data_IF_147769734332
#
_entry.id   IF_147769734332
#
_cell.length_a   1.000
_cell.length_b   1.000
_cell.length_c   1.000
_cell.angle_alpha   90.00
_cell.angle_beta   90.00
_cell.angle_gamma   90.00
#
_symmetry.space_group_name_H-M   'P 1'
#
loop_
_entity.id
_entity.type
_entity.pdbx_description
1 polymer ?
#
# COMPACT_ATOMS: atom_id res chain seq x y z
N UNK A 1 10.26 9.46 20.13
CA UNK A 1 9.43 8.78 19.17
C UNK A 1 8.12 9.34 18.88
N UNK A 2 7.48 10.01 20.00
CA UNK A 2 6.34 10.76 19.56
C UNK A 2 6.56 11.82 19.23
N UNK A 3 7.01 12.73 19.52
CA UNK A 3 7.64 13.80 18.96
C UNK A 3 7.53 14.07 17.22
N UNK A 4 8.70 12.80 16.58
CA UNK A 4 8.83 12.85 15.62
C UNK A 4 7.29 12.00 14.72
N UNK A 5 6.89 11.10 15.30
CA UNK A 5 5.20 11.05 14.85
C UNK A 5 4.48 12.05 14.35
N UNK A 6 4.39 13.17 15.57
CA UNK A 6 3.38 14.20 14.73
C UNK A 6 4.07 15.33 14.23
N UNK A 7 5.71 14.99 13.40
CA UNK A 7 6.33 16.06 12.58
C UNK A 7 5.86 15.61 11.20
N UNK A 8 5.94 13.83 11.69
CA UNK A 8 5.55 13.05 9.96
C UNK A 8 4.15 13.01 9.72
N UNK A 9 3.29 13.04 10.60
CA UNK A 9 1.91 13.08 10.02
C UNK A 9 1.28 14.79 9.73
N UNK A 10 2.28 15.54 10.25
CA UNK A 10 1.75 16.71 10.01
C UNK A 10 2.42 17.07 8.51
N UNK A 11 3.31 16.40 8.17
CA UNK A 11 4.46 16.77 6.94
C UNK A 11 3.54 16.16 5.25
N UNK A 12 2.72 15.15 6.15
CA UNK A 12 1.87 14.10 5.42
C UNK A 12 0.78 14.92 4.77
N UNK A 13 -0.03 15.84 5.76
CA UNK A 13 -0.99 16.57 5.82
C UNK A 13 -0.64 17.87 4.94
N UNK A 14 0.31 18.55 4.83
CA UNK A 14 1.17 19.13 3.98
C UNK A 14 1.43 18.87 2.64
N UNK A 15 1.89 17.75 2.49
CA UNK A 15 1.93 16.91 1.29
C UNK A 15 0.70 16.50 0.44
N UNK A 16 -0.76 16.49 0.87
CA UNK A 16 -1.88 16.39 0.63
C UNK A 16 -2.27 17.33 0.08
N UNK A 17 -1.66 18.79 0.53
CA UNK A 17 -2.58 20.32 0.26
C UNK A 17 -1.51 20.52 -1.07
N UNK A 18 -0.38 20.10 -1.04
CA UNK A 18 0.50 20.23 -2.30
C UNK A 18 1.23 19.41 -3.10
N UNK A 19 0.85 19.33 -4.64
CA UNK A 19 0.77 18.04 -5.29
C UNK A 19 1.98 18.70 -6.03
N UNK A 20 2.49 17.39 -6.87
CA UNK A 20 3.81 17.49 -7.64
C UNK A 20 3.48 18.23 -9.19
N UNK A 21 4.45 19.26 -8.98
CA UNK A 21 3.98 20.48 -10.41
C UNK A 21 4.82 19.76 -11.61
N UNK A 22 5.36 18.83 -11.63
CA UNK A 22 6.14 18.44 -12.64
C UNK A 22 6.20 16.65 -12.74
N UNK A 23 5.94 16.23 -13.85
CA UNK A 23 5.76 14.77 -14.11
C UNK A 23 7.27 13.50 -13.12
N UNK A 24 8.12 14.35 -13.46
CA UNK A 24 9.37 13.42 -13.19
C UNK A 24 9.48 13.23 -11.57
N UNK A 25 8.80 14.83 -11.18
CA UNK A 25 9.26 14.37 -9.36
C UNK A 25 7.91 13.41 -8.99
N UNK A 26 6.94 13.39 -9.18
CA UNK A 26 5.65 12.55 -8.73
C UNK A 26 6.45 10.93 -9.13
N UNK A 27 7.09 10.49 -10.68
CA UNK A 27 7.80 9.67 -10.69
C UNK A 27 8.42 8.76 -9.74
N UNK A 28 9.53 10.06 -8.99
CA UNK A 28 10.60 10.20 -8.59
C UNK A 28 9.86 9.54 -7.04
N UNK A 29 9.12 9.89 -6.59
CA UNK A 29 8.57 9.98 -5.43
C UNK A 29 7.58 8.63 -5.60
N UNK A 30 6.97 8.13 -6.90
CA UNK A 30 5.95 6.71 -6.82
C UNK A 30 7.08 5.89 -6.43
N UNK A 31 8.51 5.70 -7.02
CA UNK A 31 9.51 5.14 -6.87
C UNK A 31 9.93 5.09 -5.43
N UNK A 32 9.89 6.21 -4.48
CA UNK A 32 10.59 6.21 -3.25
C UNK A 32 9.81 5.69 -2.10
N UNK A 33 8.37 6.04 -2.51
CA UNK A 33 6.98 5.09 -2.00
C UNK A 33 7.22 3.79 -1.90
N UNK A 34 7.09 3.34 -3.04
CA UNK A 34 7.08 1.61 -3.29
C UNK A 34 8.28 1.17 -2.31
N UNK A 35 9.66 1.94 -2.32
CA UNK A 35 11.19 1.56 -1.63
C UNK A 35 10.46 1.71 0.26
N UNK A 36 9.87 2.21 0.51
CA UNK A 36 9.77 3.03 1.89
C UNK A 36 8.51 2.79 2.29
N UNK A 37 7.11 2.42 1.97
CA UNK A 37 6.21 2.47 2.16
C UNK A 37 5.69 2.22 3.67
N UNK A 38 6.09 0.84 4.17
CA UNK A 38 6.46 -0.02 5.33
C UNK A 38 7.03 0.81 6.30
N UNK A 39 8.25 1.52 6.09
CA UNK A 39 8.63 2.15 7.06
C UNK A 39 7.70 3.83 7.47
N UNK A 40 7.39 4.81 6.17
CA UNK A 40 6.73 5.62 6.59
C UNK A 40 5.17 5.34 6.70
N UNK A 41 4.85 4.41 6.59
CA UNK A 41 3.56 4.05 7.37
C UNK A 41 3.50 3.53 8.98
N UNK A 42 4.81 3.12 9.58
CA UNK A 42 4.97 2.71 10.74
C UNK A 42 5.07 3.87 11.66
N UNK A 43 5.69 5.14 11.29
CA UNK A 43 6.01 6.28 11.11
C UNK A 43 5.07 7.03 11.63
N UNK A 44 3.89 7.32 10.60
CA UNK A 44 3.43 7.96 10.06
C UNK A 44 1.77 7.46 11.07
N UNK A 45 1.50 5.83 11.30
CA UNK A 45 0.41 5.55 11.38
C UNK A 45 -0.68 6.15 11.48
N UNK A 46 -0.97 6.55 10.43
CA UNK A 46 -1.97 7.33 9.57
C UNK A 46 -2.65 7.10 8.24
N UNK A 47 -3.38 6.02 8.45
CA UNK A 47 -3.11 4.91 6.89
C UNK A 47 -3.96 5.90 6.02
N UNK A 48 -5.51 6.73 7.15
CA UNK A 48 -6.10 7.56 6.29
C UNK A 48 -5.38 8.97 5.17
N UNK A 49 -4.50 9.54 6.51
CA UNK A 49 -3.58 10.55 5.60
C UNK A 49 -2.33 10.46 4.85
N UNK A 50 -1.71 8.97 5.14
CA UNK A 50 -1.15 8.53 4.07
C UNK A 50 -2.29 8.67 2.94
N UNK A 51 -2.95 7.78 2.97
CA UNK A 51 -4.37 8.00 1.34
C UNK A 51 -4.35 8.92 0.75
N UNK A 52 -4.98 9.91 1.34
CA UNK A 52 -5.23 11.01 0.91
C UNK A 52 -3.92 12.02 0.20
N UNK A 53 -2.66 11.88 0.85
CA UNK A 53 -1.10 12.29 0.27
C UNK A 53 -0.76 11.74 -0.70
N UNK A 54 -1.17 10.12 -1.20
CA UNK A 54 -1.11 9.28 -2.06
C UNK A 54 -1.92 9.51 -3.35
N UNK A 55 -3.33 9.82 -3.25
CA UNK A 55 -4.44 10.65 -3.81
C UNK A 55 -3.41 12.15 -4.40
N UNK A 56 -2.87 12.85 -4.07
CA UNK A 56 -2.32 13.66 -4.26
C UNK A 56 -0.72 13.93 -4.94
N UNK A 57 -0.07 12.87 -4.38
CA UNK A 57 0.93 12.57 -5.04
C UNK A 57 1.54 11.13 -6.24
N UNK A 58 0.70 10.77 -6.03
CA UNK A 58 1.27 9.05 -7.14
C UNK A 58 0.24 9.82 -8.53
N UNK A 59 0.97 9.31 -9.68
CA UNK A 59 0.42 9.18 -11.13
C UNK A 59 -1.43 8.42 -11.25
N UNK A 60 -2.11 9.34 -11.47
CA UNK A 60 -3.21 8.51 -11.27
C UNK A 60 -3.70 7.52 -12.59
N UNK A 61 -4.49 6.58 -11.53
CA UNK A 61 -4.82 4.89 -12.40
C UNK A 61 -5.77 5.67 -13.21
N UNK A 62 -5.71 5.42 -14.67
CA UNK A 62 -7.14 5.36 -15.59
C UNK A 62 -7.09 4.16 -16.33
N UNK A 63 -7.08 2.92 -15.81
CA UNK A 63 -7.14 1.17 -15.91
C UNK A 63 -8.43 1.02 -15.66
N UNK A 64 -8.98 -0.11 -16.57
CA UNK A 64 -10.19 -0.72 -15.74
C UNK A 64 -10.17 -1.10 -13.67
N UNK A 65 -11.16 -1.88 -13.99
CA UNK A 65 -11.20 -2.64 -12.54
C UNK A 65 -10.44 -3.86 -12.49
N UNK A 66 -9.88 -4.08 -11.36
CA UNK A 66 -8.76 -5.19 -11.33
C UNK A 66 -8.85 -5.98 -9.93
N UNK A 67 -8.51 -7.49 -10.47
CA UNK A 67 -8.75 -8.50 -9.34
C UNK A 67 -7.46 -8.47 -9.31
N UNK A 68 -7.27 -7.88 -7.69
CA UNK A 68 -5.87 -7.24 -6.84
C UNK A 68 -5.47 -8.41 -5.34
N UNK A 69 -4.45 -8.55 -4.87
CA UNK A 69 -4.28 -9.48 -3.80
C UNK A 69 -3.21 -8.50 -3.37
N UNK A 70 -3.32 -9.06 -2.00
CA UNK A 70 -2.53 -8.64 -0.92
C UNK A 70 -1.64 -9.11 0.25
N UNK A 71 -0.54 -9.47 0.50
CA UNK A 71 0.20 -10.00 1.41
C UNK A 71 0.14 -9.25 2.33
N UNK A 72 -0.93 -9.55 3.84
CA UNK A 72 -1.23 -8.86 4.78
C UNK A 72 -0.84 -9.49 6.33
N UNK A 73 -0.66 -8.44 7.79
CA UNK A 73 -0.43 -9.31 8.93
C UNK A 73 -1.91 -9.51 8.81
N UNK A 74 -2.07 -10.62 9.57
CA UNK A 74 -3.74 -10.87 10.54
C UNK A 74 -4.31 -10.35 10.96
N UNK A 75 -3.09 -9.58 12.56
CA UNK A 75 -3.47 -8.76 13.37
C UNK A 75 -3.65 -7.36 12.47
N UNK A 76 -3.11 -6.76 11.30
CA UNK A 76 -3.59 -5.66 10.82
C UNK A 76 -4.85 -5.93 10.36
N UNK A 77 -4.90 -6.78 9.69
CA UNK A 77 -6.53 -7.11 8.84
C UNK A 77 -7.32 -6.80 9.72
N UNK A 78 -7.70 -7.82 10.93
CA UNK A 78 -8.76 -7.64 11.79
C UNK A 78 -8.79 -6.59 12.99
N UNK A 79 -7.64 -5.53 12.66
CA UNK A 79 -7.91 -4.10 12.99
C UNK A 79 -8.06 -3.05 12.24
N UNK A 80 -8.91 -3.48 11.16
CA UNK A 80 -8.94 -2.67 9.77
C UNK A 80 -7.82 -1.72 9.32
N UNK A 81 -6.60 -2.19 9.46
CA UNK A 81 -5.68 -1.03 8.58
C UNK A 81 -4.72 -2.07 7.98
N UNK A 82 -5.76 -2.05 6.87
CA UNK A 82 -5.20 -2.79 5.21
C UNK A 82 -4.22 -1.65 5.06
N UNK A 83 -2.93 -2.27 4.34
CA UNK A 83 -2.02 -1.72 3.18
C UNK A 83 -2.30 -1.36 2.11
N UNK A 84 -2.02 0.26 1.79
CA UNK A 84 -2.29 0.31 0.31
C UNK A 84 -1.53 -0.64 -0.95
N UNK A 85 -0.46 -0.85 -0.32
CA UNK A 85 -0.08 -2.00 -1.75
C UNK A 85 -0.58 -3.57 -1.64
N UNK A 86 -0.58 -3.37 -3.17
CA UNK A 86 -1.48 -4.34 -3.66
C UNK A 86 -0.68 -5.14 -5.13
N UNK A 87 -1.04 -6.29 -5.59
CA UNK A 87 -0.47 -6.74 -6.88
C UNK A 87 -1.35 -7.91 -7.73
N UNK A 88 -1.46 -7.67 -8.82
CA UNK A 88 -2.06 -8.65 -10.02
C UNK A 88 -1.49 -9.95 -9.92
N UNK A 89 -0.34 -9.98 -9.20
CA UNK A 89 0.51 -11.49 -8.96
C UNK A 89 0.21 -11.94 -7.76
N UNK A 90 -0.63 -13.30 -7.37
CA UNK A 90 -1.12 -13.85 -6.08
C UNK A 90 0.36 -14.36 -5.38
N UNK A 91 1.22 -14.74 -6.25
CA UNK A 91 2.63 -15.29 -6.27
C UNK A 91 3.20 -14.48 -4.99
N UNK A 92 3.31 -12.86 -5.42
CA UNK A 92 4.05 -12.09 -5.06
C UNK A 92 3.22 -11.42 -3.50
N UNK A 93 1.82 -11.74 -3.72
CA UNK A 93 0.82 -11.23 -2.51
C UNK A 93 1.67 -12.56 -1.23
N UNK A 94 1.46 -13.90 -1.99
CA UNK A 94 1.94 -14.98 -1.37
C UNK A 94 3.43 -14.41 -0.46
N UNK A 95 4.36 -14.18 -1.35
CA UNK A 95 5.74 -13.75 -0.39
C UNK A 95 5.42 -13.10 0.62
N UNK A 96 4.82 -11.84 -0.01
CA UNK A 96 4.84 -11.13 1.30
C UNK A 96 4.08 -11.59 2.72
N UNK A 97 2.60 -12.79 2.31
CA UNK A 97 2.02 -12.88 3.28
C UNK A 97 2.76 -14.26 4.09
N UNK A 98 3.87 -14.31 3.55
CA UNK A 98 4.77 -15.70 4.41
C UNK A 98 5.89 -14.78 4.92
N UNK A 99 6.62 -14.07 4.43
CA UNK A 99 7.62 -13.11 4.81
C UNK A 99 6.80 -11.34 5.90
N UNK A 100 7.84 -10.75 5.38
CA UNK A 100 7.64 -9.51 6.11
C UNK A 100 6.41 -9.02 7.00
N UNK A 101 5.22 -9.51 6.25
CA UNK A 101 3.97 -8.90 6.52
C UNK A 101 3.24 -10.14 7.95
N UNK A 102 4.30 -11.68 7.67
CA UNK A 102 3.70 -12.59 8.88
C UNK A 102 4.03 -12.08 9.91
N UNK A 103 3.97 -11.28 10.72
CA UNK A 103 4.45 -10.91 11.50
C UNK A 103 3.45 -11.45 12.86
N UNK A 104 3.33 -11.60 14.28
CA UNK A 104 2.49 -11.44 15.23
C UNK A 104 1.89 -12.67 15.35
N UNK A 105 0.73 -12.66 14.83
CA UNK A 105 0.06 -14.26 14.74
C UNK A 105 0.12 -14.94 12.92
N UNK A 106 0.86 -13.80 12.15
CA UNK A 106 0.94 -14.63 11.17
C UNK A 106 0.76 -13.55 9.71
N UNK A 107 0.29 -14.27 8.70
CA UNK A 107 -0.20 -13.73 7.01
C UNK A 107 -1.04 -13.97 6.57
N UNK A 108 -1.38 -13.49 6.05
CA UNK A 108 -2.92 -13.76 5.42
C UNK A 108 -3.18 -13.09 3.64
N UNK A 109 -3.56 -13.85 2.61
CA UNK A 109 -3.63 -13.22 1.47
C UNK A 109 -5.13 -12.65 1.46
N UNK A 110 -5.22 -11.78 0.98
CA UNK A 110 -6.09 -10.66 0.66
C UNK A 110 -6.60 -10.79 -0.82
N UNK A 111 -8.36 -10.81 -1.37
CA UNK A 111 -8.70 -10.72 -2.39
C UNK A 111 -9.73 -9.61 -3.00
N UNK A 112 -9.32 -9.16 -3.90
CA UNK A 112 -10.73 -8.35 -4.19
C UNK A 112 -10.68 -7.69 -5.63
N UNK A 113 -11.95 -7.65 -6.44
CA UNK A 113 -12.10 -7.00 -7.32
C UNK A 113 -12.15 -5.38 -6.86
N UNK A 114 -10.73 -4.67 -7.26
CA UNK A 114 -10.59 -3.65 -7.05
C UNK A 114 -11.50 -2.31 -8.02
N UNK A 115 -12.41 -1.96 -8.00
CA UNK A 115 -12.90 -0.84 -8.60
C UNK A 115 -12.00 0.29 -9.30
N UNK A 116 -12.07 0.58 -10.24
CA UNK A 116 -10.82 1.88 -10.84
C UNK A 116 -10.71 3.06 -9.73
N UNK A 117 -11.97 3.30 -9.43
CA UNK A 117 -12.02 4.23 -8.06
C UNK A 117 -11.09 4.58 -6.94
N UNK A 118 -10.96 3.14 -6.89
CA UNK A 118 -9.88 2.16 -5.67
C UNK A 118 -8.58 2.33 -5.89
N UNK A 119 -8.20 2.33 -7.07
CA UNK A 119 -6.98 2.13 -7.30
C UNK A 119 -6.05 3.47 -7.81
N UNK A 120 -5.10 3.97 -6.83
CA UNK A 120 -4.71 5.32 -6.78
C UNK A 120 -3.73 5.35 -8.20
N UNK A 121 -2.93 4.53 -8.60
CA UNK A 121 -1.81 4.54 -8.95
C UNK A 121 -1.89 3.22 -9.71
N UNK A 122 -1.25 2.59 -11.07
CA UNK A 122 -0.18 1.52 -11.66
C UNK A 122 0.98 1.68 -10.87
N UNK A 123 1.66 0.43 -11.52
CA UNK A 123 2.80 0.03 -10.81
C UNK A 123 3.56 1.04 -11.90
N UNK A 124 4.79 1.11 -10.35
CA UNK A 124 6.04 2.27 -10.95
C UNK A 124 6.50 1.62 -11.78
N UNK A 125 7.87 2.21 -12.37
CA UNK A 125 8.83 1.33 -13.53
C UNK A 125 9.88 0.62 -12.77
N UNK A 126 10.02 0.45 -11.34
CA UNK A 126 10.79 0.21 -10.79
C UNK A 126 10.18 -0.81 -9.88
N UNK A 127 8.88 -1.04 -9.33
CA UNK A 127 8.30 -2.42 -9.27
C UNK A 127 7.73 -3.53 -10.08
N UNK A 128 7.78 -2.69 -11.62
CA UNK A 128 7.37 -3.58 -13.01
C UNK A 128 8.97 -4.31 -12.65
N UNK A 129 9.93 -3.93 -12.52
CA UNK A 129 11.47 -4.30 -12.80
C UNK A 129 12.01 -5.68 -11.93
N UNK A 130 11.28 -4.90 -10.84
CA UNK A 130 11.40 -6.24 -9.61
C UNK A 130 10.72 -7.12 -10.07
N UNK A 131 9.47 -7.02 -10.76
CA UNK A 131 8.47 -8.04 -10.69
C UNK A 131 7.59 -8.10 -9.91
N UNK A 132 7.27 -7.09 -8.87
CA UNK A 132 6.35 -6.97 -8.06
C UNK A 132 4.75 -6.52 -8.37
N UNK A 133 5.04 -5.53 -9.00
CA UNK A 133 3.66 -5.67 -9.95
C UNK A 133 2.57 -4.32 -9.11
N UNK A 134 3.64 -3.85 -8.00
CA UNK A 134 2.33 -2.83 -6.71
C UNK A 134 1.73 -1.96 -7.64
N UNK A 135 0.61 -2.00 -7.54
CA UNK A 135 -0.87 -0.89 -7.55
C UNK A 135 -0.91 -0.13 -5.81
N UNK A 136 -1.25 0.86 -6.20
CA UNK A 136 -1.48 1.72 -4.73
C UNK A 136 -3.20 1.65 -4.51
N UNK A 137 -3.45 1.82 -4.03
CA UNK A 137 -5.16 1.57 -3.54
C UNK A 137 -5.83 1.97 -2.72
N UNK A 138 -6.90 2.74 -2.09
CA UNK A 138 -7.22 3.36 -1.38
C UNK A 138 -8.42 2.16 -0.45
N UNK A 139 -8.07 1.78 0.42
CA UNK A 139 -8.92 0.30 1.11
C UNK A 139 -10.06 1.09 1.61
N UNK A 140 -10.14 1.86 1.44
CA UNK A 140 -11.70 2.46 1.69
C UNK A 140 -12.86 2.42 1.20
N UNK A 141 -11.98 2.48 -0.41
CA UNK A 141 -13.15 2.27 -1.43
C UNK A 141 -13.21 0.80 -1.83
N UNK A 142 -12.47 -0.22 -0.82
CA UNK A 142 -13.16 -1.75 -1.08
C UNK A 142 -14.56 -1.74 -0.98
N UNK A 143 -15.49 -2.58 -1.84
CA UNK A 143 -16.34 -3.46 -1.26
C UNK A 143 -16.51 -4.27 -0.41
N UNK A 144 -15.69 -5.33 -0.92
CA UNK A 144 -15.39 -6.97 -0.62
C UNK A 144 -13.78 -7.17 -0.34
N UNK A 145 -13.28 -8.24 0.59
CA UNK A 145 -12.25 -8.52 0.68
C UNK A 145 -12.41 -9.60 1.17
N UNK A 146 -12.25 -10.48 0.45
CA UNK A 146 -11.48 -11.99 0.90
C UNK A 146 -10.51 -12.67 1.12
N UNK A 147 -10.46 -13.67 2.59
CA UNK A 147 -9.55 -13.92 2.77
C UNK A 147 -9.02 -15.58 2.03
N UNK A 148 -8.08 -15.41 1.87
CA UNK A 148 -7.69 -17.19 0.90
C UNK A 148 -6.24 -17.80 2.08
N UNK A 149 -5.66 -17.55 1.62
CA UNK A 149 -4.38 -18.81 2.43
C UNK A 149 -3.51 -18.11 3.04
N UNK A 150 -3.97 -18.80 4.90
CA UNK A 150 -2.95 -18.10 5.82
C UNK A 150 -1.95 -18.73 6.43
N UNK A 151 -1.04 -17.88 7.08
CA UNK A 151 0.47 -18.78 6.75
C UNK A 151 0.79 -18.06 8.35
N UNK A 152 1.53 -18.96 9.11
CA UNK A 152 2.29 -18.79 10.48
C UNK A 152 2.94 -17.34 10.36
N UNK A 153 3.73 -17.00 11.83
CA UNK A 153 4.50 -16.01 11.68
C UNK A 153 5.81 -16.18 11.31
N UNK A 154 6.57 -15.49 10.50
CA UNK A 154 8.03 -15.59 10.10
C UNK A 154 8.98 -15.17 11.08
N UNK A 155 9.75 -15.63 11.04
CA UNK A 155 11.09 -15.19 12.12
C UNK A 155 11.98 -13.65 10.84
N UNK A 156 11.14 -13.52 10.37
CA UNK A 156 12.20 -11.88 9.51
C UNK A 156 11.56 -10.88 10.21
#
# INVERSE_FOLDING_TARGET
>A
MARHRAEWRQLIKELTACGPKIRTLAESFHTKWHESHHLIRELVDDDDALTDMLWTWLPRYSGPALRLYRGESIDRFELGKIGSAWTDKIDTARTFARGLNARGRGGVILDSLVPAEAIIAAPSAHSIRINECEFSVDYRKLEAITCGASFPPSGL
#
